data_IF_929051755561
#
_entry.id   IF_929051755561
#
_cell.length_a   1.000
_cell.length_b   1.000
_cell.length_c   1.000
_cell.angle_alpha   90.00
_cell.angle_beta   90.00
_cell.angle_gamma   90.00
#
_symmetry.space_group_name_H-M   'P 1'
#
loop_
_entity.id
_entity.type
_entity.pdbx_description
1 polymer ?
#
# COMPACT_ATOMS: atom_id res chain seq x y z
N UNK A 1 4.00 -0.78 -14.75
CA UNK A 1 3.69 0.53 -15.40
C UNK A 1 3.78 1.16 -14.03
N UNK A 2 4.35 0.85 -12.87
CA UNK A 2 3.78 1.93 -11.88
C UNK A 2 5.50 3.01 -11.76
N UNK A 3 6.60 2.47 -12.52
CA UNK A 3 7.57 3.26 -12.52
C UNK A 3 7.25 4.16 -13.60
N UNK A 4 6.12 4.57 -14.52
CA UNK A 4 5.86 5.85 -15.00
C UNK A 4 6.14 4.96 -16.82
N UNK A 5 6.85 3.89 -16.80
CA UNK A 5 6.47 3.07 -18.34
C UNK A 5 5.09 2.72 -18.61
N UNK A 6 5.01 3.36 -19.77
CA UNK A 6 3.65 2.42 -20.78
C UNK A 6 3.93 0.83 -20.99
N UNK A 7 2.79 0.63 -21.22
CA UNK A 7 2.97 -0.78 -21.48
C UNK A 7 4.05 -1.73 -22.57
N UNK A 8 3.85 -0.24 -23.76
CA UNK A 8 4.06 -0.86 -25.11
C UNK A 8 5.72 -0.14 -24.46
N UNK A 9 6.28 0.62 -23.76
CA UNK A 9 7.45 1.15 -23.16
C UNK A 9 8.53 0.34 -22.13
N UNK A 10 7.44 -0.21 -21.44
CA UNK A 10 8.15 -1.99 -20.69
C UNK A 10 8.28 -2.79 -21.47
N UNK A 11 7.88 -3.43 -22.56
CA UNK A 11 7.94 -4.19 -23.75
C UNK A 11 9.40 -3.77 -24.26
N UNK A 12 9.23 -2.99 -24.76
CA UNK A 12 10.69 -1.71 -25.31
C UNK A 12 11.87 -1.91 -24.59
N UNK A 13 11.86 -1.93 -23.27
CA UNK A 13 12.52 -1.47 -22.09
C UNK A 13 12.91 -2.92 -21.75
N UNK A 14 12.45 -4.10 -22.13
CA UNK A 14 12.49 -5.27 -21.49
C UNK A 14 14.00 -6.13 -22.90
N UNK A 15 13.26 -5.54 -23.96
CA UNK A 15 14.15 -6.03 -25.22
C UNK A 15 15.30 -5.52 -24.96
N UNK A 16 15.55 -4.12 -24.54
CA UNK A 16 16.58 -3.47 -24.61
C UNK A 16 17.70 -4.49 -23.53
N UNK A 17 16.53 -4.65 -22.46
CA UNK A 17 17.84 -5.33 -21.06
C UNK A 17 18.31 -6.86 -21.61
N UNK A 18 17.65 -7.00 -22.42
CA UNK A 18 18.18 -9.00 -23.27
C UNK A 18 19.00 -8.14 -24.40
N UNK A 19 19.07 -7.63 -24.89
CA UNK A 19 19.46 -7.54 -26.46
C UNK A 19 20.67 -6.08 -26.06
N UNK A 20 20.70 -5.22 -25.28
CA UNK A 20 21.89 -4.47 -25.09
C UNK A 20 21.47 -3.39 -26.15
N UNK A 21 22.92 -2.72 -26.63
CA UNK A 21 22.56 -1.67 -27.53
C UNK A 21 22.03 -2.31 -28.80
N UNK A 22 21.05 -1.39 -29.13
CA UNK A 22 20.15 -1.77 -30.55
C UNK A 22 19.80 -0.43 -31.10
N UNK A 23 19.22 -0.19 -32.34
CA UNK A 23 18.51 0.58 -32.98
C UNK A 23 17.11 0.79 -32.62
N UNK A 24 16.40 1.62 -33.33
CA UNK A 24 14.69 1.64 -33.34
C UNK A 24 14.77 1.08 -34.24
N UNK A 25 14.95 0.77 -35.59
CA UNK A 25 14.36 -0.45 -36.15
C UNK A 25 14.66 -2.30 -35.59
N UNK A 26 15.85 -2.07 -35.18
CA UNK A 26 15.93 -3.48 -34.85
C UNK A 26 15.23 -3.77 -33.43
N UNK A 27 14.28 -2.58 -32.79
CA UNK A 27 13.39 -2.68 -31.59
C UNK A 27 12.50 -2.98 -32.38
N UNK A 28 11.71 -2.34 -33.60
CA UNK A 28 10.46 -2.87 -33.71
C UNK A 28 10.79 -3.93 -34.44
N UNK A 29 11.99 -4.58 -34.86
CA UNK A 29 11.80 -5.67 -35.06
C UNK A 29 11.34 -7.04 -34.62
N UNK A 30 11.95 -7.44 -33.27
CA UNK A 30 12.12 -7.77 -32.28
C UNK A 30 11.10 -7.73 -31.15
N UNK A 31 10.38 -6.52 -31.58
CA UNK A 31 9.41 -6.73 -30.17
C UNK A 31 7.94 -6.55 -31.06
N UNK A 32 7.78 -6.48 -32.50
CA UNK A 32 6.55 -6.70 -33.57
C UNK A 32 6.06 -4.97 -33.65
N UNK A 33 6.50 -4.37 -33.02
CA UNK A 33 5.69 -2.97 -32.76
C UNK A 33 6.09 -2.31 -34.06
N UNK A 34 5.07 -1.54 -34.29
CA UNK A 34 5.41 -0.66 -35.73
C UNK A 34 6.44 0.44 -35.40
N UNK A 35 7.18 0.52 -36.29
CA UNK A 35 8.43 1.47 -36.37
C UNK A 35 8.28 2.87 -35.47
N UNK A 36 7.07 3.30 -36.43
CA UNK A 36 6.59 4.58 -36.24
C UNK A 36 6.34 4.39 -34.32
N UNK A 37 5.76 3.91 -33.78
CA UNK A 37 5.66 3.43 -32.14
C UNK A 37 6.64 3.17 -31.49
N UNK A 38 7.55 2.83 -31.97
CA UNK A 38 9.01 2.27 -31.35
C UNK A 38 9.81 3.10 -31.42
N UNK A 39 10.11 3.98 -32.14
CA UNK A 39 11.03 5.29 -31.77
C UNK A 39 10.33 6.49 -31.31
N UNK A 40 9.09 6.44 -31.14
CA UNK A 40 8.12 7.57 -30.12
C UNK A 40 8.23 6.65 -28.65
N UNK A 41 8.00 5.56 -28.39
CA UNK A 41 8.29 4.94 -26.70
C UNK A 41 9.78 4.60 -26.46
N UNK A 42 10.49 5.10 -27.69
CA UNK A 42 12.10 5.40 -27.53
C UNK A 42 12.86 6.07 -27.13
N UNK A 43 11.77 7.83 -28.24
CA UNK A 43 12.27 8.98 -27.68
C UNK A 43 11.57 8.72 -25.62
N UNK A 44 10.47 8.85 -25.99
CA UNK A 44 9.69 9.18 -24.48
C UNK A 44 10.39 8.61 -22.96
N UNK A 45 10.88 7.11 -24.00
CA UNK A 45 11.55 6.30 -22.75
C UNK A 45 13.40 7.06 -22.13
N UNK A 46 13.65 7.74 -22.88
CA UNK A 46 14.80 8.53 -23.17
C UNK A 46 15.02 9.81 -21.76
N UNK A 47 13.11 10.49 -22.37
CA UNK A 47 13.33 11.67 -21.76
C UNK A 47 12.73 11.33 -20.12
N UNK A 48 12.30 9.74 -20.17
CA UNK A 48 11.91 9.17 -18.80
C UNK A 48 13.06 8.78 -17.91
N UNK A 49 14.41 8.57 -18.39
CA UNK A 49 15.45 8.38 -18.33
C UNK A 49 15.53 6.49 -17.92
N UNK A 50 14.88 5.80 -19.05
CA UNK A 50 15.00 4.65 -19.06
C UNK A 50 15.58 3.88 -19.91
N UNK A 51 16.68 5.04 -20.97
CA UNK A 51 17.06 4.42 -21.85
C UNK A 51 18.21 5.65 -22.19
N UNK A 52 19.52 5.43 -22.82
CA UNK A 52 20.31 6.39 -23.49
C UNK A 52 20.49 6.26 -24.85
N UNK A 53 20.29 7.29 -25.57
CA UNK A 53 20.61 7.59 -26.94
C UNK A 53 22.10 7.73 -26.66
N UNK A 54 22.45 6.95 -27.59
CA UNK A 54 24.33 6.72 -28.50
C UNK A 54 24.00 6.91 -30.15
N UNK A 55 25.09 7.98 -30.41
CA UNK A 55 24.87 7.95 -31.70
C UNK A 55 26.56 7.46 -32.21
N UNK A 56 26.36 7.43 -33.07
CA UNK A 56 27.68 6.17 -33.37
C UNK A 56 27.37 6.62 -35.45
N UNK A 57 28.17 7.71 -35.90
CA UNK A 57 28.61 8.11 -36.81
C UNK A 57 26.90 8.66 -37.40
N UNK A 58 26.67 7.95 -38.36
CA UNK A 58 25.23 8.49 -38.98
C UNK A 58 23.42 7.41 -38.45
N UNK A 59 24.40 6.71 -37.62
CA UNK A 59 23.38 5.57 -36.75
C UNK A 59 22.61 5.56 -35.50
N UNK A 60 21.69 6.08 -34.79
CA UNK A 60 21.17 6.03 -33.54
C UNK A 60 21.08 4.85 -33.05
N UNK A 61 21.47 4.95 -31.97
CA UNK A 61 20.91 3.55 -30.92
C UNK A 61 20.90 3.40 -29.65
N UNK A 62 19.98 2.92 -29.28
CA UNK A 62 18.94 2.74 -27.57
C UNK A 62 20.20 1.96 -26.30
N UNK A 63 20.39 2.49 -25.51
CA UNK A 63 21.49 1.45 -24.89
C UNK A 63 19.95 1.39 -23.07
N UNK A 64 20.06 0.17 -22.45
CA UNK A 64 19.06 0.39 -21.74
C UNK A 64 19.30 1.17 -20.64
N UNK A 65 19.15 1.95 -19.39
CA UNK A 65 19.80 2.43 -18.17
C UNK A 65 19.43 0.64 -17.39
N UNK A 66 20.40 0.86 -16.47
CA UNK A 66 20.33 -0.65 -15.41
C UNK A 66 18.96 -0.11 -14.67
N UNK A 67 18.19 -1.85 -14.59
CA UNK A 67 17.26 -2.04 -14.04
C UNK A 67 17.22 -1.10 -12.56
N UNK A 68 18.39 -1.53 -11.46
CA UNK A 68 18.21 -0.68 -10.08
C UNK A 68 18.50 0.52 -10.30
N UNK A 69 19.34 1.08 -11.11
CA UNK A 69 19.47 2.66 -11.27
C UNK A 69 18.10 3.65 -11.76
N UNK A 70 17.29 2.86 -12.99
CA UNK A 70 16.47 3.33 -13.38
C UNK A 70 15.13 3.64 -12.13
N UNK A 71 14.96 2.53 -11.43
CA UNK A 71 14.41 2.27 -10.31
C UNK A 71 14.39 3.11 -8.83
N UNK A 72 15.90 3.50 -8.92
CA UNK A 72 16.55 4.32 -7.68
C UNK A 72 16.22 5.89 -8.54
N UNK A 73 16.33 6.11 -9.30
CA UNK A 73 16.30 7.09 -9.98
C UNK A 73 14.65 7.45 -9.89
N UNK A 74 14.21 6.74 -10.31
CA UNK A 74 12.13 7.50 -10.32
C UNK A 74 11.99 7.43 -8.90
N UNK A 75 12.35 6.63 -8.05
CA UNK A 75 11.65 6.81 -6.75
C UNK A 75 12.34 8.31 -5.83
N UNK A 76 13.57 8.43 -6.35
CA UNK A 76 13.87 9.89 -5.74
C UNK A 76 13.18 10.86 -6.69
N UNK A 77 12.67 10.83 -7.94
CA UNK A 77 12.36 11.72 -8.78
C UNK A 77 10.57 12.27 -7.52
N UNK A 78 10.08 10.93 -7.63
CA UNK A 78 9.26 10.54 -6.84
C UNK A 78 8.75 11.91 -5.09
N UNK A 79 9.43 11.01 -4.52
CA UNK A 79 9.55 11.72 -2.99
C UNK A 79 10.50 13.34 -3.07
N UNK A 80 11.31 13.99 -4.06
CA UNK A 80 11.17 15.03 -3.98
C UNK A 80 9.75 15.92 -4.67
N UNK A 81 9.41 15.20 -5.53
CA UNK A 81 7.85 15.78 -6.10
C UNK A 81 6.57 15.76 -5.01
N UNK A 82 6.98 14.50 -4.34
CA UNK A 82 6.32 14.60 -2.75
C UNK A 82 6.39 15.41 -2.17
N UNK A 83 8.07 15.84 -1.53
CA UNK A 83 8.49 16.88 -0.15
C UNK A 83 7.69 18.28 -1.12
N UNK A 84 8.03 18.72 -2.12
CA UNK A 84 7.88 20.12 -3.05
C UNK A 84 6.15 19.97 -2.76
N UNK A 85 5.11 19.13 -2.94
CA UNK A 85 3.91 18.99 -2.91
C UNK A 85 3.37 19.34 -1.31
N UNK A 86 3.39 18.49 -0.62
CA UNK A 86 3.60 18.89 0.76
C UNK A 86 3.84 20.57 1.23
N UNK A 87 5.00 20.59 1.08
CA UNK A 87 5.42 22.22 1.62
C UNK A 87 4.93 22.69 1.18
N UNK A 88 3.16 22.79 -0.07
CA UNK A 88 2.95 23.34 -0.69
C UNK A 88 1.08 23.36 -1.05
N UNK A 89 0.73 22.21 0.05
CA UNK A 89 -0.24 21.84 0.33
C UNK A 89 -1.01 23.58 0.92
N UNK A 90 -2.12 23.17 0.57
CA UNK A 90 -3.38 24.47 0.60
C UNK A 90 -3.31 24.58 2.41
N UNK A 91 -3.58 25.65 3.22
CA UNK A 91 -2.80 25.75 5.20
C UNK A 91 -4.88 25.78 5.02
N UNK A 92 -5.82 25.77 4.46
CA UNK A 92 -6.84 25.50 4.19
C UNK A 92 -7.16 24.15 4.75
N UNK A 93 -7.26 23.79 6.17
CA UNK A 93 -7.66 22.32 6.25
C UNK A 93 -9.50 22.11 6.29
N UNK A 94 -9.44 21.71 4.66
CA UNK A 94 -10.95 21.20 5.54
C UNK A 94 -11.13 20.06 6.37
N UNK A 95 -11.35 19.87 7.57
CA UNK A 95 -11.64 18.98 8.46
C UNK A 95 -13.15 18.59 7.48
N UNK A 96 -12.58 17.57 7.29
CA UNK A 96 -13.49 16.23 7.03
C UNK A 96 -14.18 15.65 8.25
N UNK A 97 -15.59 16.47 8.21
CA UNK A 97 -16.31 16.19 10.06
C UNK A 97 -17.69 14.95 9.17
N UNK A 98 -17.22 14.20 9.96
CA UNK A 98 -18.56 13.37 9.08
C UNK A 98 -17.96 11.47 8.98
N UNK A 99 -18.24 11.08 8.28
CA UNK A 99 -18.45 9.44 7.23
C UNK A 99 -17.50 9.79 6.44
N UNK A 100 -16.58 9.04 6.19
CA UNK A 100 -15.85 8.83 4.63
C UNK A 100 -16.21 7.19 4.42
N UNK A 101 -16.37 6.88 3.38
CA UNK A 101 -16.98 5.83 2.94
C UNK A 101 -15.82 5.50 2.21
N UNK A 102 -14.44 4.68 2.15
CA UNK A 102 -13.50 3.66 1.05
C UNK A 102 -13.69 2.66 0.38
N UNK A 103 -13.97 2.87 -0.92
CA UNK A 103 -14.24 1.53 -1.51
C UNK A 103 -12.92 1.37 -2.02
N UNK A 104 -12.60 0.61 -3.00
CA UNK A 104 -11.43 -0.76 -3.17
C UNK A 104 -10.47 -1.22 -2.88
N UNK A 105 -9.98 -2.01 -2.79
CA UNK A 105 -9.24 -2.85 -2.11
C UNK A 105 -7.79 -1.96 -1.56
N UNK A 106 -7.25 -1.46 -3.08
CA UNK A 106 -6.05 -1.04 -2.46
C UNK A 106 -5.81 0.44 -1.48
N UNK A 107 -6.94 1.03 -1.89
CA UNK A 107 -7.14 2.24 -0.91
C UNK A 107 -7.61 1.89 0.01
N UNK A 108 -8.39 0.72 0.55
CA UNK A 108 -8.75 0.64 1.88
C UNK A 108 -7.11 0.18 2.69
N UNK A 109 -6.13 -0.77 1.76
CA UNK A 109 -5.23 -1.32 2.70
C UNK A 109 -4.17 -0.29 2.64
N UNK A 110 -4.31 1.09 1.73
CA UNK A 110 -3.67 1.84 2.11
C UNK A 110 -4.10 3.12 3.08
N UNK A 111 -5.37 2.73 3.48
CA UNK A 111 -5.82 4.00 5.07
C UNK A 111 -5.76 2.69 5.63
N UNK A 112 -5.58 1.26 5.82
CA UNK A 112 -5.20 1.00 7.07
C UNK A 112 -3.86 1.03 7.41
N UNK A 113 -2.89 1.19 6.48
CA UNK A 113 -1.33 1.21 6.80
C UNK A 113 -1.05 2.82 7.41
N UNK A 114 -1.87 3.54 6.94
CA UNK A 114 -1.40 5.04 6.69
C UNK A 114 -2.20 5.39 8.60
N UNK A 115 -3.54 4.61 8.64
CA UNK A 115 -3.82 4.58 9.96
C UNK A 115 -3.02 4.35 10.97
N UNK A 116 -2.21 3.22 10.85
CA UNK A 116 -1.58 2.45 11.70
C UNK A 116 -0.20 3.58 11.81
N UNK A 117 0.12 3.70 11.11
CA UNK A 117 1.77 4.87 11.03
C UNK A 117 1.43 6.09 11.88
N UNK A 118 -0.12 6.64 11.98
CA UNK A 118 -0.08 7.71 12.75
C UNK A 118 -0.65 6.75 14.22
N UNK A 119 -0.57 6.04 14.57
CA UNK A 119 -0.92 5.70 15.52
C UNK A 119 0.11 6.21 17.11
N UNK A 120 -0.61 6.73 17.93
CA UNK A 120 0.44 7.46 18.99
C UNK A 120 0.57 6.79 20.25
N UNK A 121 -0.49 6.11 20.75
CA UNK A 121 -0.94 5.41 21.84
C UNK A 121 -0.81 4.13 21.86
N UNK A 122 -2.06 3.74 21.18
CA UNK A 122 -2.95 2.41 20.95
C UNK A 122 -3.10 2.35 20.06
N UNK A 123 -3.35 1.20 19.69
CA UNK A 123 -4.63 0.43 18.28
C UNK A 123 -5.24 -1.04 18.63
N UNK A 124 -6.40 -1.36 18.55
CA UNK A 124 -6.95 -2.43 18.30
C UNK A 124 -7.62 -2.42 17.07
N UNK A 125 -7.10 -3.76 16.95
CA UNK A 125 -7.49 -4.26 15.29
C UNK A 125 -8.16 -5.57 15.29
N UNK A 126 -9.10 -5.76 14.55
CA UNK A 126 -10.21 -6.90 14.24
C UNK A 126 -10.12 -7.47 12.84
N UNK A 127 -9.58 -8.61 12.87
CA UNK A 127 -9.86 -9.39 11.62
C UNK A 127 -9.30 -10.83 11.04
N UNK A 128 -9.24 -11.85 10.06
CA UNK A 128 -8.68 -12.70 10.04
C UNK A 128 -7.27 -12.31 9.81
N UNK A 129 -6.46 -13.75 10.05
CA UNK A 129 -5.06 -13.85 10.23
C UNK A 129 -4.80 -13.68 8.68
N UNK A 130 -5.32 -13.79 7.60
CA UNK A 130 -4.38 -13.43 6.20
C UNK A 130 -4.46 -12.05 6.40
N UNK A 131 -5.90 -11.05 6.47
CA UNK A 131 -5.38 -9.75 6.37
C UNK A 131 -4.29 -9.40 7.38
N UNK A 132 -4.43 -9.98 8.19
CA UNK A 132 -3.33 -9.59 9.74
C UNK A 132 -2.14 -9.50 9.01
N UNK A 133 -1.72 -10.42 8.08
CA UNK A 133 -0.57 -10.63 7.33
C UNK A 133 0.02 -9.63 6.15
N UNK A 134 -0.93 -8.91 6.24
CA UNK A 134 -0.69 -7.61 4.98
C UNK A 134 -0.08 -6.18 5.89
N UNK A 135 -0.56 -6.49 7.24
CA UNK A 135 -0.43 -5.54 7.87
C UNK A 135 0.84 -5.98 9.27
N UNK A 136 1.60 -6.49 9.08
CA UNK A 136 2.50 -7.43 9.83
C UNK A 136 3.55 -6.21 9.99
N UNK A 137 4.47 -5.41 8.67
CA UNK A 137 5.70 -4.00 8.91
C UNK A 137 5.00 -3.31 9.92
N UNK A 138 3.82 -2.59 9.52
CA UNK A 138 3.48 -1.66 10.65
C UNK A 138 3.10 -1.78 11.88
N UNK A 139 2.22 -3.21 11.97
CA UNK A 139 2.63 -3.77 13.36
C UNK A 139 3.55 -4.08 14.02
N UNK A 140 4.87 -4.70 13.47
CA UNK A 140 5.73 -4.45 14.55
C UNK A 140 6.54 -3.15 14.42
N UNK A 141 6.46 -2.10 13.81
CA UNK A 141 6.86 -0.75 13.85
C UNK A 141 6.12 0.06 14.84
N UNK A 142 4.73 -0.68 15.25
CA UNK A 142 4.10 -0.28 16.44
C UNK A 142 4.66 -0.74 17.64
N UNK A 143 4.65 -1.76 17.75
CA UNK A 143 5.46 -3.04 19.33
C UNK A 143 6.82 -2.43 19.41
N UNK A 144 7.66 -2.38 18.51
CA UNK A 144 9.04 -1.96 18.49
C UNK A 144 9.20 -0.60 19.16
N UNK A 145 8.07 0.38 18.75
CA UNK A 145 7.92 1.70 19.79
C UNK A 145 6.94 1.52 20.87
N UNK A 146 6.51 0.49 21.24
CA UNK A 146 6.22 0.33 22.64
C UNK A 146 4.57 0.89 22.46
N UNK A 147 3.91 0.89 21.55
CA UNK A 147 2.42 1.15 21.47
C UNK A 147 1.67 0.05 22.07
N UNK A 148 0.64 0.47 22.76
CA UNK A 148 -0.13 -0.64 22.98
C UNK A 148 -0.94 -1.15 21.53
N UNK A 149 -0.75 -2.65 21.69
CA UNK A 149 -1.70 -3.25 20.22
C UNK A 149 -2.43 -4.32 20.74
N UNK A 150 -3.48 -4.42 20.40
CA UNK A 150 -4.86 -5.54 20.44
C UNK A 150 -4.96 -5.83 19.40
N UNK A 151 -5.26 -7.62 19.75
CA UNK A 151 -5.56 -8.07 18.30
C UNK A 151 -6.62 -9.12 18.48
N UNK A 152 -7.34 -9.36 17.74
CA UNK A 152 -8.53 -9.90 18.05
C UNK A 152 -8.65 -10.59 16.34
N UNK A 153 -8.25 -12.16 16.23
CA UNK A 153 -8.10 -12.54 14.86
C UNK A 153 -8.66 -14.19 15.14
N UNK A 154 -9.17 -14.93 13.66
CA UNK A 154 -9.72 -15.82 14.04
C UNK A 154 -8.98 -17.40 14.45
N UNK A 155 -7.81 -16.81 13.97
CA UNK A 155 -6.73 -18.10 14.47
C UNK A 155 -5.56 -17.87 15.29
N UNK A 156 -4.83 -18.72 15.77
CA UNK A 156 -3.53 -18.19 16.84
C UNK A 156 -2.34 -17.88 16.56
N UNK A 157 -2.60 -16.16 16.86
CA UNK A 157 -1.04 -15.18 15.71
C UNK A 157 -0.18 -14.70 17.01
N UNK A 158 0.85 -15.26 17.11
CA UNK A 158 2.30 -14.81 17.57
C UNK A 158 2.70 -13.63 17.31
N UNK A 159 2.27 -12.17 18.03
CA UNK A 159 3.28 -10.76 17.78
C UNK A 159 3.69 -10.42 19.12
N UNK A 160 5.10 -10.34 19.27
CA UNK A 160 6.25 -9.80 20.71
C UNK A 160 5.48 -8.89 21.10
N UNK A 161 5.37 -8.54 22.14
CA UNK A 161 4.17 -7.23 22.84
C UNK A 161 3.19 -7.19 22.21
N UNK A 162 2.71 -7.46 21.89
CA UNK A 162 0.84 -7.70 21.41
C UNK A 162 -0.02 -8.13 22.03
N UNK A 163 -0.86 -8.17 22.65
CA UNK A 163 -2.34 -8.60 23.16
C UNK A 163 -2.99 -9.10 22.18
N UNK A 164 -3.02 -10.62 21.40
CA UNK A 164 -3.72 -11.62 20.88
C UNK A 164 -5.00 -11.88 21.52
N UNK A 165 -6.25 -11.98 20.80
CA UNK A 165 -7.29 -12.62 21.27
C UNK A 165 -8.03 -13.28 20.18
N UNK A 166 -7.72 -14.86 20.24
CA UNK A 166 -8.60 -15.77 19.21
C UNK A 166 -10.48 -16.09 19.23
N UNK A 167 -10.92 -15.12 18.15
CA UNK A 167 -12.54 -15.00 18.36
C UNK A 167 -12.97 -15.81 17.42
N UNK A 168 -14.08 -15.92 16.70
CA UNK A 168 -14.81 -16.59 15.91
C UNK A 168 -14.21 -16.11 14.36
N UNK A 169 -14.13 -16.57 13.49
CA UNK A 169 -14.29 -16.26 12.22
C UNK A 169 -15.27 -15.20 11.35
N UNK A 170 -14.78 -13.95 11.09
CA UNK A 170 -15.51 -12.95 10.54
C UNK A 170 -15.47 -12.73 9.03
N UNK A 171 -15.11 -13.70 8.62
CA UNK A 171 -14.92 -13.75 6.97
C UNK A 171 -14.03 -12.35 6.49
N UNK A 172 -14.63 -11.22 6.04
CA UNK A 172 -14.43 -10.25 5.34
C UNK A 172 -14.36 -8.93 6.25
N UNK A 173 -14.58 -9.11 7.52
CA UNK A 173 -15.12 -8.07 8.37
C UNK A 173 -13.75 -7.43 8.70
N UNK A 174 -13.22 -6.28 8.21
CA UNK A 174 -12.45 -5.72 9.42
C UNK A 174 -12.57 -4.42 10.19
N UNK A 175 -11.54 -4.09 11.17
CA UNK A 175 -12.19 -3.15 12.63
C UNK A 175 -11.00 -2.78 12.94
N UNK A 176 -10.63 -1.07 12.51
CA UNK A 176 -9.34 -0.65 13.57
C UNK A 176 -10.04 0.79 14.41
N UNK A 177 -9.10 0.80 15.57
CA UNK A 177 -9.36 1.32 16.28
C UNK A 177 -8.19 2.04 16.24
N UNK A 178 -7.84 3.17 16.04
CA UNK A 178 -6.65 4.18 16.23
C UNK A 178 -6.78 5.61 17.59
N UNK A 179 -6.00 5.13 18.29
CA UNK A 179 -5.57 5.88 19.68
C UNK A 179 -7.39 6.50 20.32
N UNK A 180 -8.45 5.76 20.13
CA UNK A 180 -9.95 5.90 20.63
C UNK A 180 -10.31 7.63 19.85
N UNK A 181 -9.17 7.50 18.35
CA UNK A 181 -9.90 8.90 18.27
C UNK A 181 -10.45 8.49 16.69
N UNK A 182 -10.31 7.39 16.12
CA UNK A 182 -10.64 7.24 14.51
C UNK A 182 -11.01 5.71 14.42
N UNK A 183 -12.08 5.28 13.69
CA UNK A 183 -12.70 3.77 13.40
C UNK A 183 -12.62 3.83 11.95
N UNK A 184 -12.08 2.74 11.39
CA UNK A 184 -12.04 2.26 10.44
C UNK A 184 -12.79 0.70 10.45
N UNK A 185 -13.97 0.39 9.66
CA UNK A 185 -14.35 -0.59 9.69
C UNK A 185 -15.01 -1.19 8.53
N UNK A 186 -15.32 -2.53 8.32
CA UNK A 186 -16.01 -2.63 6.84
C UNK A 186 -15.58 -3.87 6.51
N UNK A 187 -15.78 -4.57 5.26
CA UNK A 187 -15.12 -5.48 4.04
C UNK A 187 -14.12 -5.37 3.77
N UNK A 188 -13.39 -6.12 3.26
CA UNK A 188 -12.12 -6.15 2.66
C UNK A 188 -11.65 -7.65 2.23
N UNK A 189 -11.07 -7.82 1.21
CA UNK A 189 -11.03 -9.39 0.53
C UNK A 189 -11.33 -9.31 -0.62
N UNK A 190 -11.34 -10.57 -1.41
CA UNK A 190 -12.00 -11.39 -2.21
C UNK A 190 -12.92 -11.62 -2.16
N UNK A 191 -14.07 -11.61 -3.45
CA UNK A 191 -15.34 -11.97 -3.54
C UNK A 191 -16.05 -10.88 -2.44
N UNK A 192 -15.64 -9.75 -1.87
CA UNK A 192 -16.37 -8.50 -0.80
C UNK A 192 -16.03 -7.33 -2.11
N UNK A 193 -17.22 -6.32 -1.54
CA UNK A 193 -17.45 -5.11 -2.59
C UNK A 193 -16.48 -4.18 -1.64
N UNK A 194 -15.31 -4.60 -1.56
CA UNK A 194 -14.00 -3.82 -0.70
C UNK A 194 -14.82 -2.28 -0.41
N UNK A 195 -15.48 -2.04 0.78
CA UNK A 195 -15.85 -0.98 1.59
C UNK A 195 -15.84 -0.90 2.84
N UNK A 196 -15.18 0.10 3.12
CA UNK A 196 -15.09 0.57 4.58
C UNK A 196 -15.90 1.94 4.68
N UNK A 197 -15.85 2.28 5.99
CA UNK A 197 -16.71 3.39 7.03
C UNK A 197 -15.14 3.93 7.61
N UNK A 198 -14.80 5.07 7.48
CA UNK A 198 -13.70 6.33 8.52
C UNK A 198 -14.54 7.06 9.00
N UNK A 199 -14.01 7.29 10.26
CA UNK A 199 -15.12 8.21 11.04
C UNK A 199 -14.41 8.48 12.48
N UNK A 200 -14.20 9.31 12.91
CA UNK A 200 -13.52 10.55 13.73
C UNK A 200 -14.84 10.58 14.66
N UNK A 201 -15.89 10.40 14.56
CA UNK A 201 -16.93 10.78 15.07
C UNK A 201 -17.03 10.43 16.31
N UNK A 202 -17.62 10.78 17.53
CA UNK A 202 -17.27 10.98 18.97
C UNK A 202 -18.04 9.56 19.67
N UNK A 203 -19.66 9.45 18.76
CA UNK A 203 -20.48 8.78 19.00
C UNK A 203 -20.36 7.32 18.29
N UNK A 204 -19.70 7.14 17.28
CA UNK A 204 -19.52 6.12 16.73
C UNK A 204 -18.08 5.74 17.05
N UNK A 205 -17.05 6.00 17.24
CA UNK A 205 -15.77 5.89 18.16
C UNK A 205 -16.34 5.20 19.33
N UNK A 206 -17.00 5.85 20.70
CA UNK A 206 -17.63 4.88 21.67
C UNK A 206 -18.36 3.92 21.74
N UNK A 207 -19.22 3.79 20.60
CA UNK A 207 -20.11 2.43 19.79
C UNK A 207 -18.96 1.62 19.83
N UNK A 208 -18.04 1.37 18.73
CA UNK A 208 -17.13 0.80 18.43
C UNK A 208 -16.70 0.36 19.45
N UNK A 209 -15.82 0.95 20.20
CA UNK A 209 -15.39 0.80 21.57
C UNK A 209 -15.69 0.18 22.62
N UNK A 210 -17.12 0.39 22.84
CA UNK A 210 -17.94 -0.43 23.86
C UNK A 210 -18.04 -2.08 23.12
N UNK A 211 -18.30 -2.24 21.77
CA UNK A 211 -18.37 -3.27 21.32
C UNK A 211 -17.12 -4.23 21.35
N UNK A 212 -16.36 -3.48 21.13
CA UNK A 212 -15.17 -4.13 21.31
C UNK A 212 -14.43 -4.89 22.55
N UNK A 213 -14.92 -3.78 23.66
CA UNK A 213 -14.40 -4.07 24.79
C UNK A 213 -15.76 -5.07 25.47
N UNK A 214 -16.21 -5.43 24.82
CA UNK A 214 -17.62 -6.80 25.58
C UNK A 214 -16.94 -7.73 24.85
N UNK A 215 -16.69 -7.63 23.96
CA UNK A 215 -16.17 -8.92 22.93
C UNK A 215 -14.51 -9.31 23.68
N UNK A 216 -13.55 -8.39 23.73
CA UNK A 216 -12.85 -8.71 24.68
C UNK A 216 -12.89 -9.37 26.16
N UNK A 217 -13.70 -9.14 26.84
CA UNK A 217 -14.80 -9.52 28.02
C UNK A 217 -14.64 -11.04 28.11
N UNK A 218 -15.53 -11.45 27.02
CA UNK A 218 -16.28 -12.86 26.71
C UNK A 218 -15.01 -13.50 26.17
N UNK A 219 -13.60 -13.40 25.22
CA UNK A 219 -12.76 -13.62 25.09
C UNK A 219 -11.93 -14.48 26.25
N UNK A 220 -11.30 -13.50 27.03
CA UNK A 220 -11.11 -13.61 27.85
C UNK A 220 -11.61 -14.37 29.29
N UNK A 221 -12.44 -14.33 29.13
CA UNK A 221 -13.73 -15.34 30.34
C UNK A 221 -13.39 -16.95 29.35
N UNK A 222 -13.84 -16.89 27.95
CA UNK A 222 -13.71 -18.34 27.40
C UNK A 222 -12.11 -18.32 27.69
N UNK A 223 -10.77 -17.93 27.35
CA UNK A 223 -9.36 -18.46 28.06
C UNK A 223 -9.48 -19.18 29.10
N UNK A 224 -9.90 -18.36 30.34
CA UNK A 224 -9.65 -18.50 31.60
C UNK A 224 -10.71 -20.20 31.99
N UNK A 225 -11.85 -20.05 31.24
CA UNK A 225 -12.25 -21.37 31.54
C UNK A 225 -12.08 -22.95 30.73
N UNK A 226 -11.22 -22.61 29.74
CA UNK A 226 -9.81 -23.33 29.03
C UNK A 226 -8.99 -24.08 29.49
N UNK A 227 -8.70 -22.93 30.77
CA UNK A 227 -7.48 -23.79 31.60
C UNK A 227 -7.63 -24.40 33.22
N UNK A 228 -8.93 -24.13 33.09
CA UNK A 228 -9.57 -24.99 34.48
C UNK A 228 -9.72 -26.22 34.19
#
# INVERSE_FOLDING_TARGET
MEFGLTRQEASIYQCLLVEGKVTGYEVAKLTGISRSNAYNSLANMTEKGASYLVEEGTTRKYVPVPLEEFCKNRIRRLEESKKWLVSHEPTEKTYLEGYITIEGANHILDKMRNLLSQVEKRVYITCTRNYLLLLVRELEELMESKKKVVIITDQPATFENAKVYVGENRGMQIGIIADSKYVLTGEYGEGSMNTCLYSGQKNFVELYKTALSNEIKLLSIREENKNV
#
